data_IF_246342967733
#
_entry.id   IF_246342967733
#
_cell.length_a   1.000
_cell.length_b   1.000
_cell.length_c   1.000
_cell.angle_alpha   90.00
_cell.angle_beta   90.00
_cell.angle_gamma   90.00
#
_symmetry.space_group_name_H-M   'P 1'
#
loop_
_entity.id
_entity.type
_entity.pdbx_description
1 polymer ?
#
# COMPACT_ATOMS: atom_id res chain seq x y z
N UNK A 1 -5.19 21.49 -8.04
CA UNK A 1 -4.19 20.44 -8.31
C UNK A 1 -4.06 20.03 -7.07
N UNK A 2 -3.96 18.59 -6.65
CA UNK A 2 -3.78 17.87 -5.76
C UNK A 2 -3.88 16.24 -6.09
N UNK A 3 -3.16 15.78 -6.90
CA UNK A 3 -2.78 14.36 -7.05
C UNK A 3 -1.81 13.45 -6.68
N UNK A 4 -2.52 13.59 -5.01
CA UNK A 4 -1.84 12.36 -4.01
C UNK A 4 -1.75 11.36 -4.79
N UNK A 5 -0.46 10.98 -5.66
CA UNK A 5 -0.38 9.66 -5.82
C UNK A 5 -0.47 8.05 -4.91
N UNK A 6 -1.48 7.57 -5.04
CA UNK A 6 -1.75 6.49 -4.24
C UNK A 6 -0.78 5.91 -3.27
N UNK A 7 0.35 6.73 -2.26
CA UNK A 7 1.28 6.07 -1.53
C UNK A 7 0.79 6.42 -0.06
N UNK A 8 1.11 4.86 0.70
CA UNK A 8 0.92 4.64 1.91
C UNK A 8 1.69 3.91 2.08
N UNK A 9 2.18 3.99 3.98
CA UNK A 9 3.16 3.00 4.37
C UNK A 9 2.18 1.79 5.29
N UNK A 10 2.50 1.00 5.72
CA UNK A 10 1.68 -0.31 6.02
C UNK A 10 1.60 0.03 7.19
N UNK A 11 1.68 0.98 8.08
CA UNK A 11 1.03 1.76 8.94
C UNK A 11 0.17 2.72 9.02
N UNK A 12 0.29 3.37 8.15
CA UNK A 12 -1.00 3.91 7.43
C UNK A 12 -2.50 3.35 6.80
N UNK A 13 -2.27 2.25 6.50
CA UNK A 13 -3.05 1.08 5.53
C UNK A 13 -3.58 1.07 7.09
N UNK A 14 -2.62 0.25 8.03
CA UNK A 14 -3.63 -0.59 9.69
C UNK A 14 -4.39 0.66 10.01
N UNK A 15 -4.22 2.11 10.14
CA UNK A 15 -4.97 2.80 10.87
C UNK A 15 -5.91 3.56 9.94
N UNK A 16 -5.88 3.42 8.77
CA UNK A 16 -7.06 4.11 7.79
C UNK A 16 -7.77 2.44 8.07
N UNK A 17 -7.64 1.71 7.84
CA UNK A 17 -8.69 0.46 7.99
C UNK A 17 -9.21 -0.53 8.84
N UNK A 18 -8.17 -0.02 9.86
CA UNK A 18 -8.40 -0.96 11.06
C UNK A 18 -8.28 -2.23 11.26
N UNK A 19 -7.34 -2.62 9.98
CA UNK A 19 -7.54 -3.98 9.88
C UNK A 19 -5.80 -4.51 11.00
N UNK A 20 -5.61 -5.60 11.38
CA UNK A 20 -4.18 -5.50 12.10
C UNK A 20 -3.49 -5.55 11.13
N UNK A 21 -1.84 -5.48 11.63
CA UNK A 21 -0.51 -5.32 10.77
C UNK A 21 -0.83 -6.60 9.84
N UNK A 22 -0.45 -8.41 10.43
CA UNK A 22 -0.59 -9.06 9.45
C UNK A 22 -1.56 -9.32 8.73
N UNK A 23 -3.10 -9.06 8.78
CA UNK A 23 -4.05 -8.99 7.82
C UNK A 23 -3.54 -7.97 6.53
N UNK A 24 -3.36 -6.98 6.95
CA UNK A 24 -2.64 -5.66 5.68
C UNK A 24 -1.58 -6.10 5.01
N UNK A 25 -0.87 -6.60 6.28
CA UNK A 25 1.00 -7.45 5.30
C UNK A 25 0.39 -8.47 3.85
N UNK A 26 -0.71 -9.33 4.50
CA UNK A 26 -1.01 -10.48 3.68
C UNK A 26 -1.78 -10.08 2.17
N UNK A 27 -2.71 -8.94 2.65
CA UNK A 27 -3.14 -8.36 1.32
C UNK A 27 -2.59 -7.59 0.65
N UNK A 28 -1.16 -7.13 1.13
CA UNK A 28 -0.11 -6.44 -0.07
C UNK A 28 0.89 -7.08 -0.57
N UNK A 29 1.08 -8.21 -0.03
CA UNK A 29 1.58 -9.38 -0.83
C UNK A 29 0.74 -9.90 -1.74
N UNK A 30 -0.33 -9.94 -1.56
CA UNK A 30 -1.05 -10.49 -2.82
C UNK A 30 -1.47 -9.24 -4.13
N UNK A 31 -1.36 -8.23 -3.63
CA UNK A 31 -1.97 -6.78 -4.61
C UNK A 31 -0.65 -6.79 -4.93
N UNK A 32 0.95 -6.98 -4.10
CA UNK A 32 1.94 -7.31 -4.89
C UNK A 32 2.36 -8.39 -5.47
N UNK A 33 2.02 -9.30 -5.28
CA UNK A 33 2.49 -10.67 -6.03
C UNK A 33 1.47 -10.40 -7.47
N UNK A 34 0.18 -9.43 -7.99
CA UNK A 34 -0.53 -9.12 -9.11
C UNK A 34 0.07 -7.88 -9.72
N UNK A 35 1.01 -7.55 -9.57
CA UNK A 35 1.45 -6.38 -9.94
C UNK A 35 0.59 -4.94 -9.56
N UNK A 36 -0.28 -5.20 -8.74
CA UNK A 36 -1.37 -4.11 -8.35
C UNK A 36 -0.68 -2.90 -7.89
N UNK A 37 0.44 -3.38 -6.90
CA UNK A 37 1.85 -2.27 -6.31
C UNK A 37 2.60 -2.05 -6.41
N UNK A 38 3.55 -1.48 -6.29
CA UNK A 38 5.09 -1.70 -5.82
C UNK A 38 5.11 -1.12 -4.58
N UNK A 39 6.70 -2.19 -3.90
CA UNK A 39 7.62 -1.39 -2.83
C UNK A 39 8.13 -0.72 -3.05
N UNK A 40 8.30 0.26 -2.67
CA UNK A 40 8.76 1.53 -3.20
C UNK A 40 10.14 1.93 -2.24
N UNK A 41 9.68 1.73 -0.46
CA UNK A 41 11.08 1.77 0.17
C UNK A 41 10.82 0.89 1.43
N UNK A 42 12.17 0.31 1.80
CA UNK A 42 11.96 -1.18 2.27
C UNK A 42 11.82 -0.44 4.17
N UNK A 43 12.93 0.61 4.74
CA UNK A 43 12.45 1.19 6.17
C UNK A 43 11.29 1.96 6.22
N UNK A 44 10.64 2.20 5.81
CA UNK A 44 9.61 2.97 6.09
C UNK A 44 7.81 2.20 5.79
N UNK A 45 8.19 0.87 4.71
CA UNK A 45 7.80 -0.14 3.76
C UNK A 45 6.24 0.78 3.52
N UNK A 46 6.89 1.94 2.21
CA UNK A 46 5.75 2.43 1.79
C UNK A 46 5.54 1.92 0.01
N UNK A 47 4.33 1.88 0.19
CA UNK A 47 3.58 1.59 -1.34
C UNK A 47 2.93 2.42 -2.04
N UNK A 48 2.67 1.91 -3.56
CA UNK A 48 2.14 2.70 -4.61
C UNK A 48 1.39 1.74 -5.22
N UNK A 49 0.24 2.29 -5.64
CA UNK A 49 -0.57 1.57 -7.10
C UNK A 49 0.19 1.92 -8.23
N UNK A 50 0.32 0.53 -8.94
CA UNK A 50 1.21 0.48 -10.36
C UNK A 50 0.54 1.69 -11.59
N UNK A 51 -1.05 1.30 -11.45
CA UNK A 51 -1.55 2.34 -11.99
C UNK A 51 -2.63 2.96 -11.16
N UNK A 52 -3.09 4.42 -11.35
CA UNK A 52 -4.14 4.80 -10.84
C UNK A 52 -5.82 4.55 -11.12
N UNK A 53 -6.29 3.72 -10.89
CA UNK A 53 -7.69 3.69 -11.52
C UNK A 53 -8.78 4.79 -11.98
N UNK A 54 -8.22 6.19 -11.59
CA UNK A 54 -8.66 7.43 -11.54
C UNK A 54 -8.59 8.96 -12.49
#
# INVERSE_FOLDING_TARGET
MRRSRGNLTTGALVDFTGLSRPTVTKRLDRLYAADCVEYLHEPTALWRLVEDPR
#
